data_IF_585166774505
#
_entry.id   IF_585166774505
#
_cell.length_a   1.000
_cell.length_b   1.000
_cell.length_c   1.000
_cell.angle_alpha   90.00
_cell.angle_beta   90.00
_cell.angle_gamma   90.00
#
_symmetry.space_group_name_H-M   'P 1'
#
loop_
_entity.id
_entity.type
_entity.pdbx_description
1 polymer ?
#
# COMPACT_ATOMS: atom_id res chain seq x y z
N UNK A 1 -36.04 2.72 -3.45
CA UNK A 1 -34.55 2.85 -2.95
C UNK A 1 -33.97 4.07 -3.83
N UNK A 2 -34.10 5.17 -3.39
CA UNK A 2 -33.16 5.94 -4.70
C UNK A 2 -31.85 5.97 -3.85
N UNK A 3 -31.09 5.43 -5.04
CA UNK A 3 -29.43 5.76 -4.86
C UNK A 3 -29.54 6.94 -5.26
N UNK A 4 -29.28 7.75 -4.04
CA UNK A 4 -28.71 9.79 -4.86
C UNK A 4 -27.23 9.35 -5.20
N UNK A 5 -26.87 9.50 -6.43
CA UNK A 5 -25.87 9.27 -6.90
C UNK A 5 -25.10 10.89 -6.22
N UNK A 6 -23.78 10.64 -5.33
CA UNK A 6 -23.80 12.05 -4.81
C UNK A 6 -22.97 12.69 -5.95
N UNK A 7 -22.99 14.20 -6.38
CA UNK A 7 -22.36 14.71 -7.13
C UNK A 7 -20.97 15.02 -6.65
N UNK A 8 -19.88 14.16 -7.27
CA UNK A 8 -18.51 14.44 -7.07
C UNK A 8 -18.20 16.16 -6.62
N UNK A 9 -17.70 16.56 -6.01
CA UNK A 9 -17.24 17.64 -5.38
C UNK A 9 -15.94 18.34 -6.78
N UNK A 10 -15.96 18.76 -7.50
CA UNK A 10 -14.69 19.96 -8.05
C UNK A 10 -13.76 19.61 -7.44
N UNK A 11 -13.01 19.44 -6.04
CA UNK A 11 -11.60 18.85 -5.98
C UNK A 11 -11.48 16.83 -6.11
N UNK A 12 -12.69 16.82 -5.71
CA UNK A 12 -12.49 14.63 -6.35
C UNK A 12 -12.57 14.68 -7.66
N UNK A 13 -13.19 15.48 -8.41
CA UNK A 13 -13.10 15.00 -9.98
C UNK A 13 -11.50 15.70 -10.34
N UNK A 14 -11.12 16.26 -10.00
CA UNK A 14 -9.89 16.76 -10.52
C UNK A 14 -8.51 15.73 -9.48
N UNK A 15 -8.72 15.51 -8.36
CA UNK A 15 -8.41 14.04 -8.08
C UNK A 15 -7.85 12.84 -8.82
N UNK A 16 -9.14 12.50 -9.74
CA UNK A 16 -9.29 11.65 -10.36
C UNK A 16 -8.93 11.80 -11.53
N UNK A 17 -8.84 13.28 -12.58
CA UNK A 17 -8.08 13.85 -13.36
C UNK A 17 -6.66 13.61 -12.82
N UNK A 18 -5.77 13.99 -11.94
CA UNK A 18 -4.66 13.91 -11.24
C UNK A 18 -4.30 11.84 -11.34
N UNK A 19 -5.05 11.28 -11.16
CA UNK A 19 -4.70 10.14 -11.19
C UNK A 19 -4.88 9.59 -12.45
N UNK A 20 -5.49 9.71 -13.32
CA UNK A 20 -5.39 9.40 -14.55
C UNK A 20 -4.37 9.65 -15.42
N UNK A 21 -3.64 11.48 -14.83
CA UNK A 21 -2.40 11.84 -15.48
C UNK A 21 -1.19 10.86 -14.72
N UNK A 22 -1.83 10.65 -13.46
CA UNK A 22 -0.16 9.73 -13.22
C UNK A 22 -0.19 8.20 -13.80
N UNK A 23 -1.23 7.65 -14.42
CA UNK A 23 -1.52 6.76 -14.63
C UNK A 23 -1.27 6.61 -16.35
N UNK A 24 -1.27 7.65 -17.60
CA UNK A 24 -1.39 7.61 -18.21
C UNK A 24 0.67 8.01 -18.35
N UNK A 25 0.79 8.88 -17.83
CA UNK A 25 2.03 8.95 -17.74
C UNK A 25 2.82 8.13 -17.34
N UNK A 26 2.57 7.01 -16.73
CA UNK A 26 3.22 6.38 -16.40
C UNK A 26 4.47 6.07 -15.10
N UNK A 27 3.42 7.42 -13.97
CA UNK A 27 4.67 7.80 -12.88
C UNK A 27 4.55 7.01 -11.94
N UNK A 28 5.70 6.37 -11.20
CA UNK A 28 6.25 5.01 -10.45
C UNK A 28 6.08 5.67 -8.94
N UNK A 29 6.50 5.16 -7.93
CA UNK A 29 6.61 5.22 -6.53
C UNK A 29 7.68 5.96 -7.00
N UNK A 30 7.64 7.42 -6.17
CA UNK A 30 9.17 7.95 -5.59
C UNK A 30 9.14 9.12 -6.88
N UNK A 31 8.55 9.00 -8.00
CA UNK A 31 8.25 10.30 -9.46
C UNK A 31 7.83 11.41 -8.74
N UNK A 32 8.19 12.71 -9.11
CA UNK A 32 7.81 13.97 -8.91
C UNK A 32 6.51 14.52 -9.58
N UNK A 33 5.65 14.46 -9.02
CA UNK A 33 4.44 15.53 -9.83
C UNK A 33 4.80 16.38 -10.12
N UNK A 34 3.61 17.17 -11.39
CA UNK A 34 4.16 18.68 -11.96
C UNK A 34 3.64 19.33 -10.94
N UNK A 35 4.03 20.33 -11.05
CA UNK A 35 3.84 21.83 -9.50
C UNK A 35 2.09 21.82 -9.79
N UNK A 36 1.39 22.49 -8.53
CA UNK A 36 0.07 23.16 -8.61
C UNK A 36 -0.10 23.80 -9.52
N UNK A 37 0.70 24.69 -10.90
CA UNK A 37 0.42 25.85 -11.38
C UNK A 37 0.31 25.42 -12.78
N UNK A 38 1.38 23.72 -13.24
CA UNK A 38 1.53 23.10 -14.53
C UNK A 38 0.32 22.50 -14.32
N UNK A 39 -0.52 21.74 -13.14
CA UNK A 39 -1.59 21.03 -12.46
C UNK A 39 -2.92 21.95 -13.34
N UNK A 40 -2.66 23.27 -12.90
CA UNK A 40 -3.69 23.87 -13.08
C UNK A 40 -4.18 24.00 -14.57
N UNK A 41 -3.07 24.93 -14.90
CA UNK A 41 -2.58 24.82 -16.26
C UNK A 41 -3.88 23.64 -17.43
N UNK A 42 -2.84 22.57 -17.33
CA UNK A 42 -3.20 21.02 -17.94
C UNK A 42 -4.78 20.83 -17.41
N UNK A 43 -5.26 20.85 -16.40
CA UNK A 43 -6.69 20.65 -15.67
C UNK A 43 -7.44 21.49 -16.04
N UNK A 44 -7.33 22.65 -16.60
CA UNK A 44 -8.32 23.83 -16.51
C UNK A 44 -8.79 24.06 -15.52
N UNK A 45 -8.30 24.06 -14.17
CA UNK A 45 -8.83 24.04 -13.01
C UNK A 45 -7.77 25.01 -11.91
N UNK A 46 -8.37 25.76 -11.26
CA UNK A 46 -8.64 26.60 -10.13
C UNK A 46 -7.23 26.21 -9.11
N UNK A 47 -5.99 26.87 -9.05
CA UNK A 47 -4.88 26.62 -8.00
C UNK A 47 -5.59 26.07 -6.84
N UNK A 48 -6.75 26.66 -6.15
CA UNK A 48 -6.90 26.24 -4.72
C UNK A 48 -7.87 25.15 -5.06
N UNK A 49 -8.69 24.63 -5.86
CA UNK A 49 -9.09 23.53 -6.42
C UNK A 49 -8.28 21.96 -6.12
N UNK A 50 -7.17 22.85 -7.77
CA UNK A 50 -5.91 21.71 -7.23
C UNK A 50 -5.24 21.31 -6.20
N UNK A 51 -5.16 22.63 -4.99
CA UNK A 51 -4.58 22.03 -4.00
C UNK A 51 -5.14 21.47 -2.88
N UNK A 52 -6.29 21.57 -3.09
CA UNK A 52 -7.59 20.97 -2.47
C UNK A 52 -7.39 18.91 -3.06
N UNK A 53 -7.71 18.83 -4.70
CA UNK A 53 -7.54 17.76 -4.76
C UNK A 53 -6.52 16.65 -3.94
N UNK A 54 -4.97 17.80 -4.32
CA UNK A 54 -4.12 17.49 -4.00
C UNK A 54 -3.86 16.73 -2.46
N UNK A 55 -4.37 17.58 -1.65
CA UNK A 55 -4.55 17.49 -0.35
C UNK A 55 -5.08 16.16 0.13
N UNK A 56 -6.37 15.80 -1.16
CA UNK A 56 -6.99 14.81 -0.82
C UNK A 56 -6.32 13.33 -1.61
N UNK A 57 -5.64 13.55 -2.32
CA UNK A 57 -4.85 12.34 -2.34
C UNK A 57 -3.98 11.96 -1.42
N UNK A 58 -3.58 13.40 -0.81
CA UNK A 58 -2.54 12.70 0.29
C UNK A 58 -2.74 12.15 1.37
N UNK A 59 -4.30 12.47 1.59
CA UNK A 59 -4.63 11.63 2.71
C UNK A 59 -4.83 10.41 2.27
N UNK A 60 -5.24 10.25 0.63
CA UNK A 60 -5.34 8.63 0.44
C UNK A 60 -4.28 7.82 0.32
N UNK A 61 -3.11 8.65 0.53
CA UNK A 61 -1.54 8.02 0.81
C UNK A 61 -1.74 7.64 -1.05
N UNK A 62 -2.18 8.59 -2.13
CA UNK A 62 -1.32 8.33 -3.23
C UNK A 62 -0.23 9.22 -3.70
N UNK A 63 -0.06 10.37 -2.77
CA UNK A 63 0.98 11.15 -3.07
C UNK A 63 1.31 11.86 -1.78
N UNK A 64 2.66 12.45 -1.77
CA UNK A 64 3.65 12.33 -0.70
C UNK A 64 3.48 13.79 -0.82
N UNK A 65 3.20 14.87 -0.25
CA UNK A 65 3.61 16.46 -0.03
C UNK A 65 4.87 16.80 0.90
N UNK A 66 5.87 17.20 0.43
CA UNK A 66 7.29 17.24 0.84
C UNK A 66 7.17 18.95 1.00
N UNK A 67 7.10 19.63 1.94
CA UNK A 67 7.34 21.52 1.93
C UNK A 67 8.15 21.76 1.33
N UNK A 68 8.19 22.80 0.50
CA UNK A 68 9.85 23.24 -0.42
C UNK A 68 9.94 22.22 -1.66
N UNK A 69 9.74 21.33 -1.40
CA UNK A 69 10.51 19.89 -2.87
C UNK A 69 9.34 19.80 -3.41
N UNK A 70 8.13 19.76 -3.18
CA UNK A 70 7.02 19.57 -4.38
C UNK A 70 6.44 17.90 -3.70
N UNK A 71 5.77 17.83 -4.54
CA UNK A 71 4.69 16.48 -4.85
C UNK A 71 5.37 15.05 -5.36
N UNK A 72 5.22 13.91 -4.42
CA UNK A 72 5.49 12.84 -5.36
C UNK A 72 4.86 11.94 -5.02
N UNK A 73 4.94 10.68 -6.04
CA UNK A 73 4.06 9.48 -5.53
C UNK A 73 3.87 9.05 -4.44
N UNK A 74 3.52 8.09 -4.26
CA UNK A 74 3.64 7.83 -2.62
C UNK A 74 4.45 6.64 -2.59
N UNK A 75 5.28 5.97 -2.02
CA UNK A 75 5.65 4.77 -2.01
C UNK A 75 4.83 3.47 -1.96
N UNK A 76 3.66 3.22 -1.64
CA UNK A 76 3.33 2.09 -1.38
C UNK A 76 1.37 2.87 -1.73
N UNK A 77 1.06 3.72 -3.15
CA UNK A 77 -0.32 4.40 -3.35
C UNK A 77 -1.32 4.06 -3.19
N UNK A 78 -2.28 4.52 -2.62
CA UNK A 78 -3.61 4.21 -2.19
C UNK A 78 -3.27 3.03 -0.82
N UNK A 79 -2.30 2.98 -0.20
CA UNK A 79 -2.51 2.37 1.05
C UNK A 79 -2.11 2.79 2.25
N UNK A 80 -3.14 3.06 3.35
CA UNK A 80 -3.24 4.00 4.27
C UNK A 80 -3.05 3.01 5.15
N UNK A 81 -2.18 3.96 6.17
CA UNK A 81 -1.48 3.29 7.83
C UNK A 81 -2.36 2.30 7.99
N UNK A 82 -3.79 2.71 8.69
CA UNK A 82 -4.80 1.94 9.21
C UNK A 82 -6.23 1.69 8.20
N UNK A 83 -5.94 0.83 7.23
CA UNK A 83 -6.86 1.03 6.37
C UNK A 83 -8.43 -0.51 6.70
N UNK A 84 -8.03 -0.76 8.26
CA UNK A 84 -9.32 -1.52 8.63
C UNK A 84 -9.79 -1.40 10.45
N UNK A 85 -8.91 0.09 10.47
CA UNK A 85 -9.30 0.70 11.71
C UNK A 85 -8.97 0.06 13.07
N UNK A 86 -7.72 -0.98 13.01
CA UNK A 86 -7.27 -1.71 13.91
C UNK A 86 -6.73 -1.18 15.65
N UNK A 87 -6.67 0.38 15.06
CA UNK A 87 -6.18 1.14 16.06
C UNK A 87 -7.35 1.46 16.73
N UNK A 88 -8.62 1.04 16.40
CA UNK A 88 -9.66 1.37 17.53
C UNK A 88 -10.18 0.46 18.05
N UNK A 89 -9.83 -0.57 17.65
CA UNK A 89 -9.96 -2.14 18.53
C UNK A 89 -9.32 -1.83 19.87
N UNK A 90 -10.32 -1.76 20.78
CA UNK A 90 -10.35 -1.78 22.54
C UNK A 90 -9.24 -3.00 22.96
N UNK A 91 -9.83 -4.14 22.55
CA UNK A 91 -9.32 -5.69 23.24
C UNK A 91 -8.12 -6.10 22.30
N UNK A 92 -6.58 -5.20 22.23
CA UNK A 92 -5.59 -6.10 21.59
C UNK A 92 -5.79 -7.43 21.82
N UNK A 93 -6.10 -8.53 22.45
CA UNK A 93 -5.74 -9.59 22.50
C UNK A 93 -6.69 -10.68 21.79
N UNK A 94 -7.80 -9.58 21.82
CA UNK A 94 -8.74 -10.63 21.08
C UNK A 94 -8.39 -10.72 19.69
N UNK A 95 -8.27 -9.23 19.16
CA UNK A 95 -7.43 -8.50 17.68
C UNK A 95 -6.79 -9.27 17.60
N UNK A 96 -5.09 -9.54 18.12
CA UNK A 96 -4.07 -10.78 17.63
C UNK A 96 -4.35 -11.86 17.12
N UNK A 97 -5.61 -12.54 17.79
CA UNK A 97 -6.46 -14.09 18.52
C UNK A 97 -6.92 -14.22 16.97
N UNK A 98 -7.88 -13.38 16.28
CA UNK A 98 -8.52 -13.20 15.30
C UNK A 98 -7.80 -12.89 14.27
N UNK A 99 -6.53 -12.12 14.00
CA UNK A 99 -5.78 -11.93 12.94
C UNK A 99 -5.15 -13.25 12.93
N UNK A 100 -4.99 -14.22 14.09
CA UNK A 100 -4.03 -15.51 13.63
C UNK A 100 -4.88 -16.07 12.71
N UNK A 101 -6.34 -16.34 13.44
CA UNK A 101 -7.11 -17.00 12.54
C UNK A 101 -7.44 -16.72 11.32
N UNK A 102 -7.39 -15.61 10.46
CA UNK A 102 -7.22 -15.31 9.20
C UNK A 102 -5.84 -15.49 8.58
N UNK A 103 -4.66 -15.66 9.14
CA UNK A 103 -3.95 -16.14 8.73
C UNK A 103 -3.38 -17.47 8.31
N UNK A 104 -4.10 -18.67 9.87
CA UNK A 104 -4.29 -19.65 9.31
C UNK A 104 -5.01 -19.92 8.43
N UNK A 105 -6.04 -19.06 8.00
CA UNK A 105 -7.21 -18.93 6.39
C UNK A 105 -6.43 -19.09 4.73
N UNK A 106 -5.50 -18.12 5.37
CA UNK A 106 -5.11 -17.16 3.85
C UNK A 106 -3.15 -17.90 3.45
N UNK A 107 -2.66 -18.27 5.07
CA UNK A 107 -0.89 -18.46 4.44
C UNK A 107 -0.79 -19.73 3.89
N UNK A 108 -1.94 -20.60 4.08
CA UNK A 108 -1.40 -21.98 3.33
C UNK A 108 -1.76 -22.02 1.64
N UNK A 109 -2.85 -20.85 1.51
CA UNK A 109 -3.19 -20.81 0.05
C UNK A 109 -1.89 -20.15 -0.67
N UNK A 110 -1.55 -19.21 0.35
CA UNK A 110 -0.50 -17.86 -0.30
C UNK A 110 0.78 -18.90 -0.89
N UNK A 111 0.84 -19.61 0.38
CA UNK A 111 2.15 -20.46 0.30
C UNK A 111 1.90 -21.61 -0.80
N UNK A 112 1.31 -21.86 -1.37
CA UNK A 112 0.88 -22.87 -2.49
C UNK A 112 0.83 -21.84 -3.70
N UNK A 113 0.58 -20.68 -3.19
CA UNK A 113 0.65 -19.93 -5.41
C UNK A 113 2.11 -19.63 -5.02
N UNK A 114 2.97 -19.77 -4.26
CA UNK A 114 4.20 -19.04 -3.93
C UNK A 114 5.12 -20.28 -4.86
N UNK A 115 4.47 -21.68 -4.67
CA UNK A 115 5.53 -22.56 -4.76
C UNK A 115 5.18 -22.96 -5.92
N UNK A 116 3.89 -22.71 -6.99
CA UNK A 116 3.66 -22.54 -8.68
C UNK A 116 4.25 -21.85 -8.94
N UNK A 117 4.74 -20.50 -8.51
CA UNK A 117 5.02 -19.38 -9.06
C UNK A 117 6.25 -18.93 -8.84
N UNK A 118 6.95 -19.14 -7.83
CA UNK A 118 8.63 -18.79 -7.42
C UNK A 118 9.07 -19.11 -8.47
N UNK A 119 10.52 -18.14 -8.47
CA UNK A 119 11.58 -18.17 -8.75
C UNK A 119 12.64 -18.61 -8.14
N UNK A 120 13.67 -18.86 -8.63
CA UNK A 120 15.12 -19.55 -7.90
C UNK A 120 15.56 -18.29 -7.36
N UNK A 121 15.24 -17.18 -7.35
CA UNK A 121 15.50 -15.69 -6.59
C UNK A 121 14.81 -15.65 -5.48
N UNK A 122 13.19 -16.42 -5.74
CA UNK A 122 12.48 -15.67 -4.96
C UNK A 122 12.84 -17.20 -3.62
N UNK A 123 12.80 -18.16 -4.16
CA UNK A 123 13.12 -19.56 -3.60
C UNK A 123 14.63 -19.17 -2.42
N UNK A 124 15.71 -18.53 -3.10
CA UNK A 124 16.76 -18.16 -2.11
C UNK A 124 16.71 -17.28 -0.80
N UNK A 125 15.80 -16.69 -1.48
CA UNK A 125 15.41 -14.95 -0.64
C UNK A 125 14.81 -15.46 0.46
N UNK A 126 13.78 -16.49 0.17
CA UNK A 126 12.65 -17.08 1.24
C UNK A 126 13.25 -18.18 2.42
N UNK A 127 14.31 -19.09 1.61
CA UNK A 127 15.35 -19.64 2.66
C UNK A 127 15.89 -19.00 3.28
N UNK A 128 16.95 -18.03 3.22
CA UNK A 128 17.74 -17.00 4.35
C UNK A 128 16.90 -16.38 4.90
N UNK A 129 15.69 -15.65 4.69
CA UNK A 129 14.89 -15.81 5.53
C UNK A 129 14.66 -16.83 6.79
N UNK A 130 14.41 -17.42 6.31
CA UNK A 130 13.58 -18.32 7.28
C UNK A 130 14.98 -18.81 7.69
N UNK A 131 15.99 -19.38 7.31
CA UNK A 131 17.13 -19.53 8.19
C UNK A 131 17.61 -18.54 9.61
N UNK A 132 17.54 -17.12 8.88
CA UNK A 132 17.59 -15.67 9.76
C UNK A 132 16.24 -15.74 10.99
N UNK A 133 15.23 -16.21 10.76
CA UNK A 133 13.87 -16.53 11.74
C UNK A 133 14.14 -17.90 12.54
N UNK A 134 14.67 -18.53 12.54
CA UNK A 134 14.76 -19.47 13.15
C UNK A 134 16.05 -19.61 14.02
N UNK A 135 17.44 -18.65 13.47
CA UNK A 135 18.47 -18.40 14.05
C UNK A 135 18.03 -17.33 15.30
N UNK A 136 17.03 -16.23 15.39
CA UNK A 136 16.51 -15.56 16.23
C UNK A 136 15.69 -16.28 17.27
N UNK A 137 15.11 -16.78 16.71
CA UNK A 137 14.39 -17.77 17.50
C UNK A 137 15.23 -19.32 18.42
N UNK A 138 15.96 -19.59 18.28
CA UNK A 138 17.21 -20.15 18.92
C UNK A 138 17.42 -19.57 19.95
N UNK A 139 18.19 -18.51 20.05
CA UNK A 139 19.15 -17.26 20.54
C UNK A 139 17.91 -16.72 21.37
N UNK A 140 16.45 -16.14 21.46
CA UNK A 140 15.73 -16.25 22.38
C UNK A 140 15.45 -14.42 21.94
N UNK A 141 16.16 -14.35 20.52
CA UNK A 141 15.76 -12.77 20.12
C UNK A 141 14.67 -12.51 19.49
N UNK A 142 14.55 -10.86 19.51
CA UNK A 142 13.44 -10.60 18.43
C UNK A 142 13.27 -10.97 17.23
N UNK A 143 12.66 -11.66 16.51
CA UNK A 143 12.52 -12.03 15.35
C UNK A 143 11.03 -11.38 14.82
N UNK A 144 10.62 -10.65 15.20
CA UNK A 144 9.24 -10.28 14.32
C UNK A 144 9.62 -9.30 13.29
N UNK A 145 10.55 -8.49 12.77
CA UNK A 145 10.98 -7.90 11.45
C UNK A 145 11.03 -8.82 10.91
N UNK A 146 12.11 -10.24 10.84
CA UNK A 146 12.58 -11.21 9.79
C UNK A 146 11.32 -11.77 9.95
N UNK A 147 10.59 -12.14 10.47
CA UNK A 147 8.95 -12.61 10.34
C UNK A 147 8.18 -12.08 9.63
N UNK A 148 7.86 -10.77 9.70
CA UNK A 148 7.40 -10.05 8.53
C UNK A 148 7.63 -9.56 6.86
N UNK A 149 9.10 -9.80 7.26
CA UNK A 149 10.20 -10.26 5.68
C UNK A 149 9.90 -11.47 4.75
N UNK A 150 9.69 -12.27 6.15
CA UNK A 150 9.87 -14.05 5.80
C UNK A 150 8.18 -14.08 4.78
N UNK A 151 6.77 -13.80 5.65
CA UNK A 151 6.02 -14.13 5.15
C UNK A 151 5.57 -12.84 3.78
N UNK A 152 6.15 -11.65 4.17
CA UNK A 152 6.21 -10.77 2.54
C UNK A 152 7.01 -11.31 1.47
N UNK A 153 7.94 -11.91 1.70
CA UNK A 153 8.99 -12.65 0.51
C UNK A 153 8.05 -14.03 0.49
N UNK A 154 7.27 -14.78 0.90
CA UNK A 154 6.34 -15.40 0.25
C UNK A 154 5.16 -15.22 -0.76
N UNK A 155 4.65 -14.15 -0.26
CA UNK A 155 3.15 -13.21 -0.56
C UNK A 155 3.32 -12.61 -1.91
N UNK A 156 4.92 -11.79 -1.87
CA UNK A 156 5.54 -11.31 -3.39
C UNK A 156 5.80 -12.60 -4.30
N UNK A 157 6.09 -13.68 -4.02
CA UNK A 157 6.73 -15.11 -4.78
C UNK A 157 5.47 -15.45 -5.15
N UNK A 158 4.39 -15.30 -4.77
CA UNK A 158 2.93 -15.86 -5.54
C UNK A 158 2.82 -15.12 -6.57
N UNK A 159 3.54 -14.38 -7.27
CA UNK A 159 3.56 -13.26 -8.20
C UNK A 159 2.07 -12.88 -8.42
N UNK A 160 1.50 -12.89 -7.48
CA UNK A 160 -0.29 -12.09 -7.29
C UNK A 160 0.19 -10.96 -6.94
N UNK A 161 -0.42 -9.70 -7.85
CA UNK A 161 -0.44 -8.42 -7.12
C UNK A 161 -1.48 -7.87 -6.54
N UNK A 162 -1.87 -8.41 -5.77
CA UNK A 162 -3.00 -8.26 -4.55
C UNK A 162 -2.66 -8.86 -3.54
N UNK A 163 -2.44 -10.29 -3.48
CA UNK A 163 -1.77 -11.06 -2.69
C UNK A 163 -1.19 -10.42 -1.24
N UNK A 164 0.19 -9.71 -1.76
CA UNK A 164 1.25 -8.44 -1.18
C UNK A 164 0.74 -7.74 -0.20
N UNK A 165 -0.69 -7.27 -0.73
CA UNK A 165 -1.34 -6.22 -0.02
C UNK A 165 -2.26 -6.82 0.68
N UNK A 166 -2.08 -7.65 1.28
CA UNK A 166 -2.97 -8.92 2.28
C UNK A 166 -2.38 -9.36 3.47
N UNK A 167 -1.26 -9.39 3.38
CA UNK A 167 -0.29 -9.82 4.34
C UNK A 167 0.79 -8.79 5.09
#
# INVERSE_FOLDING_TARGET
MHLLSEEKSLPQKISEDIIALILEENLQPGDKLPNETILSERLNAGRSSVRKAMKLLASRNIVTIRQGSGTYIASSPGMVEDPLGFTFIGNKQKLINDLLEVRFLLEPSIAAMAATHADKKDIKKITALCDEVEELLRNHEDHTQKDIEFHTAIALSSKNVVVPRLV
#
